data_IF_070695776606
#
_entry.id   IF_070695776606
#
_cell.length_a   1.000
_cell.length_b   1.000
_cell.length_c   1.000
_cell.angle_alpha   90.00
_cell.angle_beta   90.00
_cell.angle_gamma   90.00
#
_symmetry.space_group_name_H-M   'P 1'
#
loop_
_entity.id
_entity.type
_entity.pdbx_description
1 polymer ?
#
# COMPACT_ATOMS: atom_id res chain seq x y z
N UNK A 1 -45.29 -59.09 -60.18
CA UNK A 1 -43.96 -58.74 -60.04
C UNK A 1 -44.42 -57.61 -59.82
N UNK A 2 -43.99 -57.20 -58.63
CA UNK A 2 -43.89 -56.07 -57.85
C UNK A 2 -42.62 -55.49 -56.92
N UNK A 3 -41.45 -56.42 -57.11
CA UNK A 3 -40.23 -55.83 -56.25
C UNK A 3 -39.17 -55.15 -57.15
N UNK A 4 -39.21 -55.31 -58.23
CA UNK A 4 -38.75 -54.24 -59.07
C UNK A 4 -38.74 -52.69 -58.74
N UNK A 5 -39.95 -52.26 -58.79
CA UNK A 5 -40.51 -50.60 -58.43
C UNK A 5 -40.10 -50.35 -57.08
N UNK A 6 -40.26 -51.46 -56.04
CA UNK A 6 -39.76 -51.31 -54.52
C UNK A 6 -38.38 -51.24 -54.21
N UNK A 7 -37.49 -51.76 -54.89
CA UNK A 7 -35.93 -51.63 -54.86
C UNK A 7 -35.40 -50.54 -55.47
N UNK A 8 -35.78 -49.88 -56.62
CA UNK A 8 -35.67 -48.53 -56.73
C UNK A 8 -35.98 -47.53 -56.55
N UNK A 9 -37.44 -47.65 -55.59
CA UNK A 9 -37.97 -47.30 -54.55
C UNK A 9 -36.68 -46.69 -53.51
N UNK A 10 -36.27 -47.73 -52.79
CA UNK A 10 -35.39 -48.17 -51.82
C UNK A 10 -34.19 -47.79 -52.16
N UNK A 11 -33.65 -47.63 -53.36
CA UNK A 11 -32.25 -47.18 -53.88
C UNK A 11 -32.40 -45.55 -53.50
N UNK A 12 -33.45 -44.75 -54.47
CA UNK A 12 -33.55 -43.61 -54.46
C UNK A 12 -33.87 -43.10 -52.72
N UNK A 13 -33.99 -44.09 -51.71
CA UNK A 13 -34.45 -43.19 -50.37
C UNK A 13 -33.54 -43.38 -49.99
N UNK A 14 -32.02 -44.19 -50.32
CA UNK A 14 -30.97 -44.65 -49.38
C UNK A 14 -29.75 -43.15 -49.98
N UNK A 15 -30.17 -43.03 -51.21
CA UNK A 15 -29.16 -41.62 -52.06
C UNK A 15 -29.82 -40.59 -51.11
N UNK A 16 -31.02 -40.28 -50.84
CA UNK A 16 -31.53 -39.59 -50.47
C UNK A 16 -30.89 -38.78 -49.06
N UNK A 17 -31.08 -40.16 -48.17
CA UNK A 17 -30.42 -39.63 -46.92
C UNK A 17 -28.70 -39.99 -46.79
N UNK A 18 -28.31 -40.43 -47.52
CA UNK A 18 -26.81 -39.99 -47.78
C UNK A 18 -26.75 -38.69 -48.19
N UNK A 19 -27.40 -38.14 -49.10
CA UNK A 19 -27.41 -36.65 -49.10
C UNK A 19 -27.66 -35.63 -48.18
N UNK A 20 -28.87 -36.24 -47.40
CA UNK A 20 -29.31 -35.54 -46.44
C UNK A 20 -28.10 -35.36 -45.37
N UNK A 21 -27.50 -36.59 -44.47
CA UNK A 21 -26.25 -36.81 -43.99
C UNK A 21 -24.99 -36.06 -44.32
N UNK A 22 -24.72 -35.71 -45.85
CA UNK A 22 -23.50 -35.07 -46.16
C UNK A 22 -23.47 -33.70 -46.18
N UNK A 23 -24.99 -33.34 -46.31
CA UNK A 23 -25.19 -31.57 -45.61
C UNK A 23 -25.14 -31.33 -44.68
N UNK A 24 -25.64 -31.97 -43.50
CA UNK A 24 -25.75 -31.62 -42.04
C UNK A 24 -23.96 -31.78 -41.43
N UNK A 25 -23.12 -32.38 -42.25
CA UNK A 25 -21.62 -32.52 -41.52
C UNK A 25 -20.85 -31.44 -42.06
N UNK A 26 -21.20 -30.63 -43.27
CA UNK A 26 -20.69 -29.71 -43.15
C UNK A 26 -20.37 -28.50 -42.35
N UNK A 27 -21.60 -28.12 -41.82
CA UNK A 27 -22.23 -27.26 -40.56
C UNK A 27 -21.68 -27.90 -39.98
N UNK A 28 -21.59 -28.97 -38.98
CA UNK A 28 -21.15 -29.38 -37.57
C UNK A 28 -19.87 -29.59 -37.76
N UNK A 29 -18.70 -29.45 -38.89
CA UNK A 29 -17.52 -29.49 -38.90
C UNK A 29 -16.81 -28.09 -38.48
N UNK A 30 -17.99 -27.14 -39.20
CA UNK A 30 -17.70 -25.59 -38.72
C UNK A 30 -17.69 -24.97 -37.73
N UNK A 31 -19.19 -25.15 -37.24
CA UNK A 31 -19.52 -25.50 -35.74
C UNK A 31 -18.40 -25.81 -34.79
N UNK A 32 -17.73 -27.21 -34.61
CA UNK A 32 -16.77 -27.14 -34.11
C UNK A 32 -15.51 -26.74 -34.29
N UNK A 33 -15.08 -26.19 -35.36
CA UNK A 33 -14.02 -25.50 -35.48
C UNK A 33 -13.95 -23.84 -34.89
N UNK A 34 -15.41 -23.20 -35.08
CA UNK A 34 -15.58 -22.45 -34.13
C UNK A 34 -15.20 -22.17 -32.64
N UNK A 35 -16.01 -23.26 -32.29
CA UNK A 35 -15.87 -23.97 -31.07
C UNK A 35 -14.10 -23.96 -29.96
N UNK A 36 -13.80 -24.82 -31.17
CA UNK A 36 -12.12 -24.82 -31.11
C UNK A 36 -11.76 -23.34 -31.11
N UNK A 37 -11.95 -22.89 -32.07
CA UNK A 37 -10.98 -21.74 -32.08
C UNK A 37 -11.24 -20.43 -30.82
N UNK A 38 -12.65 -20.66 -30.42
CA UNK A 38 -12.85 -20.17 -29.34
C UNK A 38 -12.50 -20.00 -28.13
N UNK A 39 -12.33 -21.44 -27.68
CA UNK A 39 -11.93 -21.92 -26.52
C UNK A 39 -10.13 -22.09 -26.41
N UNK A 40 -9.63 -21.79 -27.50
CA UNK A 40 -8.07 -21.62 -27.89
C UNK A 40 -7.88 -19.89 -27.19
N UNK A 41 -8.61 -18.50 -27.58
CA UNK A 41 -8.66 -17.64 -27.53
C UNK A 41 -9.04 -17.44 -26.33
N UNK A 42 -10.28 -17.64 -25.19
CA UNK A 42 -10.13 -18.37 -23.73
C UNK A 42 -9.14 -18.33 -23.46
N UNK A 43 -8.49 -19.15 -23.59
CA UNK A 43 -7.43 -19.86 -22.93
C UNK A 43 -6.21 -18.88 -22.93
N UNK A 44 -5.76 -18.24 -23.95
CA UNK A 44 -4.55 -17.43 -24.00
C UNK A 44 -5.23 -15.76 -23.61
N UNK A 45 -6.37 -15.75 -23.52
CA UNK A 45 -7.10 -14.35 -22.70
C UNK A 45 -6.90 -14.80 -21.10
N UNK A 46 -7.29 -15.78 -20.42
CA UNK A 46 -7.10 -16.33 -19.28
C UNK A 46 -5.37 -15.97 -18.67
N UNK A 47 -4.59 -17.03 -19.12
CA UNK A 47 -2.96 -17.13 -19.03
C UNK A 47 -2.85 -15.33 -18.88
N UNK A 48 -2.96 -14.59 -19.99
CA UNK A 48 -2.25 -13.37 -19.76
C UNK A 48 -2.69 -12.10 -18.76
N UNK A 49 -4.10 -12.94 -18.75
CA UNK A 49 -4.78 -11.90 -17.47
C UNK A 49 -4.38 -12.24 -16.22
N UNK A 50 -3.91 -13.90 -15.81
CA UNK A 50 -3.10 -14.50 -14.80
C UNK A 50 -2.29 -13.79 -14.34
N UNK A 51 -1.42 -14.12 -15.71
CA UNK A 51 0.21 -13.64 -15.65
C UNK A 51 0.39 -11.87 -15.16
N UNK A 52 -0.83 -11.12 -15.35
CA UNK A 52 -0.87 -9.60 -15.36
C UNK A 52 -1.31 -9.65 -13.80
N UNK A 53 -2.11 -10.09 -13.36
CA UNK A 53 -2.27 -9.81 -12.02
C UNK A 53 -1.36 -10.70 -10.91
N UNK A 54 -0.74 -11.87 -11.46
CA UNK A 54 0.65 -11.95 -10.69
C UNK A 54 1.39 -10.65 -10.50
N UNK A 55 2.03 -10.71 -11.96
CA UNK A 55 2.73 -9.14 -12.01
C UNK A 55 2.31 -7.80 -11.40
N UNK A 56 1.12 -7.50 -11.35
CA UNK A 56 0.21 -6.74 -10.39
C UNK A 56 0.93 -6.49 -8.38
N UNK A 57 -0.14 -8.38 -8.40
CA UNK A 57 0.54 -8.63 -7.23
C UNK A 57 2.31 -8.39 -6.52
N UNK A 58 2.66 -8.59 -7.50
CA UNK A 58 4.28 -8.61 -7.43
C UNK A 58 4.75 -7.16 -6.73
N UNK A 59 4.57 -6.32 -7.92
CA UNK A 59 4.59 -5.07 -7.72
C UNK A 59 3.90 -4.04 -6.69
N UNK A 60 2.80 -4.32 -5.84
CA UNK A 60 2.04 -4.35 -4.96
C UNK A 60 2.84 -4.70 -3.58
N UNK A 61 3.14 -6.07 -3.17
CA UNK A 61 4.43 -6.34 -2.41
C UNK A 61 5.77 -5.79 -2.39
N UNK A 62 6.19 -5.29 -3.51
CA UNK A 62 7.18 -4.53 -3.48
C UNK A 62 7.08 -3.37 -2.95
N UNK A 63 6.05 -2.49 -3.77
CA UNK A 63 5.57 -1.35 -2.60
C UNK A 63 4.92 -1.49 -1.63
N UNK A 64 4.49 -2.10 -1.00
CA UNK A 64 3.61 -1.99 0.58
C UNK A 64 4.44 -1.54 1.56
N UNK A 65 5.86 -1.57 1.69
CA UNK A 65 6.37 -1.86 3.12
C UNK A 65 7.62 -0.52 3.60
N UNK A 66 8.07 -0.29 2.47
CA UNK A 66 9.39 0.51 2.70
C UNK A 66 9.62 2.09 2.18
N UNK A 67 9.71 3.06 2.89
CA UNK A 67 9.90 4.26 2.48
C UNK A 67 11.51 4.13 1.60
N UNK A 68 11.16 4.96 0.53
CA UNK A 68 12.75 4.65 -0.20
C UNK A 68 13.66 5.50 0.59
N UNK A 69 14.62 5.43 -0.07
CA UNK A 69 15.81 5.53 0.48
C UNK A 69 15.87 7.55 0.91
N UNK A 70 15.37 7.75 -0.28
CA UNK A 70 15.27 9.13 0.19
C UNK A 70 13.86 9.60 1.00
N UNK A 71 12.69 9.15 0.70
CA UNK A 71 11.87 9.49 1.98
C UNK A 71 12.11 9.33 3.25
N UNK A 72 13.16 8.17 3.68
CA UNK A 72 13.60 7.88 4.77
C UNK A 72 14.66 8.88 5.17
N UNK A 73 15.32 9.69 4.36
CA UNK A 73 16.64 10.92 4.89
C UNK A 73 15.73 12.13 5.08
N UNK A 74 14.45 12.37 4.26
CA UNK A 74 13.72 13.48 4.23
C UNK A 74 12.74 12.97 5.55
N UNK A 75 12.16 11.97 5.98
CA UNK A 75 11.85 11.81 7.39
C UNK A 75 12.26 11.55 8.69
N UNK A 76 13.94 11.63 8.61
CA UNK A 76 14.56 11.69 9.50
C UNK A 76 15.06 13.01 9.28
N UNK A 77 15.20 13.56 8.74
CA UNK A 77 15.47 15.28 8.61
C UNK A 77 14.26 16.06 9.28
N UNK A 78 13.04 15.99 9.17
CA UNK A 78 11.95 16.37 9.15
C UNK A 78 11.60 16.27 11.28
N UNK A 79 11.89 15.01 11.13
CA UNK A 79 12.38 14.69 12.89
C UNK A 79 12.83 15.03 13.72
N UNK A 80 14.51 15.51 13.03
CA UNK A 80 15.92 16.30 13.88
C UNK A 80 14.68 17.59 13.69
N UNK A 81 14.37 18.05 12.79
CA UNK A 81 13.74 19.97 12.74
C UNK A 81 12.81 19.85 13.58
N UNK A 82 11.94 18.73 13.93
CA UNK A 82 10.85 18.77 15.05
C UNK A 82 11.39 18.55 16.75
N UNK A 83 12.48 18.28 16.61
CA UNK A 83 12.99 17.71 18.21
C UNK A 83 13.47 19.38 18.27
N UNK A 84 14.36 19.91 17.28
CA UNK A 84 15.01 20.84 17.34
C UNK A 84 13.87 22.15 17.77
N UNK A 85 12.94 22.39 17.02
CA UNK A 85 11.53 22.96 17.38
C UNK A 85 11.50 22.87 18.94
N UNK A 86 11.02 21.43 18.88
CA UNK A 86 10.56 21.31 20.54
C UNK A 86 11.90 21.69 21.69
N UNK A 87 12.90 21.57 21.48
CA UNK A 87 13.55 22.16 22.46
C UNK A 87 14.07 23.15 22.36
N UNK A 88 13.79 24.18 21.28
CA UNK A 88 13.34 25.68 20.86
C UNK A 88 12.69 26.25 21.60
N UNK A 89 11.68 25.78 21.65
CA UNK A 89 10.15 25.91 22.06
C UNK A 89 10.43 25.93 23.52
N UNK A 90 11.20 24.87 24.45
CA UNK A 90 11.01 24.72 25.54
C UNK A 90 12.41 25.46 26.89
N UNK A 91 12.95 25.95 25.49
CA UNK A 91 14.16 27.11 26.36
C UNK A 91 13.19 27.77 26.65
N UNK A 92 11.84 28.49 25.79
CA UNK A 92 11.24 29.78 26.30
C UNK A 92 9.78 29.97 26.94
N UNK A 93 9.52 28.35 26.82
CA UNK A 93 8.11 28.16 27.42
C UNK A 93 7.93 26.61 27.61
N UNK A 94 6.91 26.72 28.93
CA UNK A 94 6.60 25.44 29.56
C UNK A 94 5.94 24.36 28.95
N UNK A 95 6.36 23.18 29.15
CA UNK A 95 5.33 22.14 28.71
C UNK A 95 3.64 21.82 29.09
N UNK A 96 3.19 22.95 29.59
CA UNK A 96 1.75 23.26 29.76
C UNK A 96 0.80 23.88 28.82
N UNK A 97 2.95 24.95 28.12
CA UNK A 97 2.44 25.60 26.86
C UNK A 97 2.17 25.08 25.44
N UNK A 98 2.96 24.23 25.26
CA UNK A 98 3.38 23.02 24.44
C UNK A 98 2.53 22.05 24.55
N UNK A 99 1.81 21.43 25.31
CA UNK A 99 0.41 20.89 25.44
C UNK A 99 0.05 21.05 23.98
N UNK A 100 -1.04 22.65 24.53
CA UNK A 100 -2.26 22.44 23.21
C UNK A 100 -1.41 22.93 22.28
N UNK A 101 -0.25 23.08 21.86
CA UNK A 101 -0.04 23.41 20.82
C UNK A 101 0.13 22.02 19.66
N UNK A 102 0.80 20.45 20.56
CA UNK A 102 0.62 19.85 19.81
C UNK A 102 -0.58 18.45 20.25
N UNK A 103 -1.49 19.30 21.00
CA UNK A 103 -2.69 18.68 20.84
C UNK A 103 -2.48 17.46 21.85
N UNK A 104 -1.56 17.15 22.42
CA UNK A 104 -1.23 16.11 23.57
C UNK A 104 -1.83 17.03 25.24
N UNK A 105 -1.25 15.98 25.99
CA UNK A 105 -1.12 16.31 27.51
C UNK A 105 -0.26 16.94 28.28
N UNK A 106 0.18 17.51 29.58
CA UNK A 106 1.08 18.32 29.88
C UNK A 106 1.93 16.83 30.10
N UNK A 107 1.88 15.76 30.52
CA UNK A 107 2.41 15.04 30.75
C UNK A 107 3.40 14.09 29.69
N UNK A 108 2.67 14.26 28.25
CA UNK A 108 3.54 13.67 27.36
C UNK A 108 4.16 14.90 26.69
N UNK A 109 3.90 16.45 26.63
CA UNK A 109 4.81 17.26 26.61
C UNK A 109 5.63 17.12 27.08
N UNK A 110 5.95 16.84 28.66
CA UNK A 110 7.27 16.65 29.06
C UNK A 110 7.90 15.70 28.56
N UNK A 111 7.45 14.24 28.16
CA UNK A 111 8.43 13.03 27.56
C UNK A 111 8.83 13.49 26.39
N UNK A 112 8.03 14.31 25.38
CA UNK A 112 8.28 14.85 24.35
C UNK A 112 9.87 15.45 24.09
N UNK A 113 9.56 16.71 25.74
CA UNK A 113 10.57 17.15 24.95
C UNK A 113 12.05 16.46 25.78
N UNK A 114 11.40 15.53 26.62
CA UNK A 114 12.86 14.30 27.03
C UNK A 114 13.30 13.85 25.56
N UNK A 115 12.09 13.14 25.51
CA UNK A 115 12.34 12.36 23.76
C UNK A 115 13.55 13.01 22.83
N UNK A 116 12.90 14.70 22.37
CA UNK A 116 13.80 15.75 21.64
C UNK A 116 14.85 15.76 21.68
N UNK A 117 15.13 16.05 23.35
CA UNK A 117 16.50 16.27 23.85
C UNK A 117 17.71 15.21 23.72
N UNK A 118 16.92 14.00 24.07
CA UNK A 118 18.01 12.68 23.61
C UNK A 118 18.02 12.65 22.63
N UNK A 119 17.38 12.62 21.83
CA UNK A 119 17.49 12.34 19.81
C UNK A 119 18.40 13.67 18.71
N UNK A 120 18.80 14.60 19.57
CA UNK A 120 19.43 15.85 19.66
C UNK A 120 20.82 15.64 20.43
N UNK A 121 21.17 14.73 21.18
CA UNK A 121 22.30 14.51 21.69
C UNK A 121 22.26 16.03 22.94
N UNK A 122 21.67 16.66 23.10
CA UNK A 122 21.49 18.00 23.89
C UNK A 122 21.56 17.65 25.72
N UNK A 123 22.41 17.42 26.32
CA UNK A 123 22.09 16.84 27.25
C UNK A 123 21.67 17.99 28.39
N UNK A 124 21.14 17.76 29.30
CA UNK A 124 20.45 18.99 29.69
C UNK A 124 21.75 19.76 30.79
N UNK A 125 21.98 21.05 30.45
CA UNK A 125 22.40 21.75 31.01
C UNK A 125 21.56 22.85 31.57
N UNK A 126 21.20 21.71 33.33
CA UNK A 126 21.18 22.48 34.16
C UNK A 126 21.77 23.74 34.93
N UNK A 127 21.40 24.58 34.64
CA UNK A 127 22.22 26.12 34.94
C UNK A 127 22.41 25.68 36.27
N UNK A 128 23.56 24.79 37.07
CA UNK A 128 23.73 24.75 38.61
C UNK A 128 23.36 26.31 38.94
N UNK A 129 22.79 26.12 40.51
CA UNK A 129 23.30 27.41 40.83
C UNK A 129 24.57 27.61 41.53
N UNK A 130 24.90 29.41 41.63
CA UNK A 130 25.54 29.82 42.13
C UNK A 130 25.23 30.47 43.46
N UNK A 131 25.47 30.08 44.49
CA UNK A 131 25.05 30.36 45.89
C UNK A 131 24.87 31.52 46.71
N UNK A 132 24.73 31.87 47.95
CA UNK A 132 23.98 33.38 48.19
C UNK A 132 25.44 33.84 48.63
N UNK A 133 25.29 35.57 48.55
CA UNK A 133 25.43 36.49 49.22
C UNK A 133 25.27 37.10 50.37
N UNK A 134 25.67 36.21 51.55
CA UNK A 134 25.18 36.59 52.93
C UNK A 134 26.50 37.54 53.01
N UNK A 135 26.67 38.99 53.36
CA UNK A 135 27.55 39.46 54.15
C UNK A 135 26.49 40.63 55.01
N UNK A 136 26.83 40.05 56.29
CA UNK A 136 26.50 40.74 57.17
C UNK A 136 27.40 41.51 57.91
N UNK A 137 26.53 43.12 58.10
CA UNK A 137 27.16 43.92 59.29
C UNK A 137 25.98 45.09 59.32
N UNK A 138 25.49 44.84 60.26
CA UNK A 138 24.87 45.82 61.85
C UNK A 138 26.14 46.26 62.20
N UNK A 139 25.82 47.47 63.06
CA UNK A 139 25.09 48.76 63.50
C UNK A 139 25.91 49.91 63.92
N UNK A 140 25.91 50.78 64.85
CA UNK A 140 24.49 51.61 64.87
C UNK A 140 24.31 53.07 64.81
N UNK A 141 23.56 53.14 65.04
CA UNK A 141 22.74 55.11 65.05
C UNK A 141 23.23 55.57 66.76
N UNK A 142 23.32 57.14 66.51
CA UNK A 142 23.14 57.84 67.73
C UNK A 142 24.15 59.22 67.42
N UNK A 143 23.77 60.09 67.23
CA UNK A 143 22.92 60.90 68.66
C UNK A 143 22.23 62.32 67.53
#
# INVERSE_FOLDING_TARGET
MLAGPIHEATDKLSKLEAAVASRAQAPRKKIERLEQSRDRRIKKIQEQYAAKIAEIQREMEADTETLTPQEREQESSLLREYAEAIVTFSRSASASELAPLLGVSTREAKSLILQAKADLGVADVATAAVPPSEDKQTVPAAS
#
